data_IF_625225159457
#
_entry.id   IF_625225159457
#
_cell.length_a   1.000
_cell.length_b   1.000
_cell.length_c   1.000
_cell.angle_alpha   90.00
_cell.angle_beta   90.00
_cell.angle_gamma   90.00
#
_symmetry.space_group_name_H-M   'P 1'
#
loop_
_entity.id
_entity.type
_entity.pdbx_description
1 polymer ?
#
# COMPACT_ATOMS: atom_id res chain seq x y z
N UNK A 1 3.84 25.64 3.94
CA UNK A 1 2.92 24.78 3.08
C UNK A 1 1.96 24.11 3.41
N UNK A 2 1.28 24.15 2.43
CA UNK A 2 -0.09 23.35 2.54
C UNK A 2 -0.31 21.92 3.52
N UNK A 3 -1.38 21.71 4.30
CA UNK A 3 -1.44 19.96 4.57
C UNK A 3 -1.55 19.30 3.22
N UNK A 4 -2.15 19.64 2.41
CA UNK A 4 -1.95 18.70 1.35
C UNK A 4 -0.66 18.67 0.41
N UNK A 5 0.21 19.71 0.61
CA UNK A 5 1.77 19.10 -0.27
C UNK A 5 2.29 18.24 1.42
N UNK A 6 1.65 18.49 2.76
CA UNK A 6 2.63 17.88 3.22
C UNK A 6 2.31 16.10 3.18
N UNK A 7 1.03 15.96 2.89
CA UNK A 7 0.31 14.67 2.97
C UNK A 7 1.16 13.93 1.56
N UNK A 8 1.50 14.92 0.35
CA UNK A 8 2.23 14.16 -0.67
C UNK A 8 3.55 14.12 -0.12
N UNK A 9 4.02 14.51 0.37
CA UNK A 9 5.43 14.45 0.72
C UNK A 9 5.55 13.47 1.53
N UNK A 10 4.60 13.05 2.53
CA UNK A 10 5.05 11.57 3.50
C UNK A 10 4.58 10.81 2.55
N UNK A 11 3.52 10.71 1.64
CA UNK A 11 3.05 9.66 0.54
C UNK A 11 4.74 9.42 -0.73
N UNK A 12 5.40 10.31 -0.55
CA UNK A 12 6.50 9.92 -1.70
C UNK A 12 7.44 9.58 -1.05
N UNK A 13 7.83 9.97 0.97
CA UNK A 13 9.13 9.74 1.37
C UNK A 13 8.85 8.11 2.12
N UNK A 14 7.83 6.88 2.39
CA UNK A 14 7.68 6.11 2.27
C UNK A 14 7.63 5.04 1.57
N UNK A 15 7.85 4.00 1.56
CA UNK A 15 7.75 2.60 0.49
C UNK A 15 7.10 1.57 0.95
N UNK A 16 6.74 1.33 2.99
CA UNK A 16 5.78 0.76 3.41
C UNK A 16 4.39 1.61 4.27
N UNK A 17 3.71 0.68 4.35
CA UNK A 17 2.44 1.02 5.06
C UNK A 17 1.99 -0.45 6.33
N UNK A 18 0.87 0.06 7.10
CA UNK A 18 -0.20 -0.87 7.20
C UNK A 18 -1.35 -0.64 6.80
N UNK A 19 -1.59 -1.45 5.77
CA UNK A 19 -2.95 -1.56 4.88
C UNK A 19 -3.98 -2.47 6.00
N UNK A 20 -5.30 -1.53 5.72
CA UNK A 20 -6.19 -1.91 6.76
C UNK A 20 -7.50 -2.25 6.10
N UNK A 21 -8.05 -3.57 6.25
CA UNK A 21 -8.69 -4.41 5.20
C UNK A 21 -10.07 -4.41 6.21
N UNK A 22 -11.53 -4.97 5.57
CA UNK A 22 -12.34 -5.82 6.39
C UNK A 22 -11.77 -7.09 6.19
N UNK A 23 -11.64 -7.61 7.56
CA UNK A 23 -11.39 -9.03 7.78
C UNK A 23 -12.58 -10.12 7.11
N UNK A 24 -12.68 -10.93 6.33
CA UNK A 24 -13.52 -11.81 5.66
C UNK A 24 -13.96 -13.42 7.08
N UNK A 25 -12.23 -13.41 7.46
CA UNK A 25 -12.73 -14.84 7.94
C UNK A 25 -13.00 -14.15 9.82
N UNK A 26 -13.09 -12.94 10.30
CA UNK A 26 -13.12 -12.65 11.60
C UNK A 26 -14.50 -11.03 11.73
N UNK A 27 -15.26 -11.71 11.18
CA UNK A 27 -15.84 -10.52 10.97
C UNK A 27 -16.76 -9.35 11.65
N UNK A 28 -16.58 -8.22 11.15
CA UNK A 28 -16.72 -7.15 12.43
C UNK A 28 -15.25 -6.71 12.63
N UNK A 29 -13.97 -7.05 12.41
CA UNK A 29 -12.96 -7.15 13.24
C UNK A 29 -12.39 -6.08 11.27
N UNK A 30 -11.12 -5.62 11.67
CA UNK A 30 -10.60 -4.69 10.68
C UNK A 30 -9.10 -5.73 10.88
N UNK A 31 -8.16 -5.52 9.77
CA UNK A 31 -6.88 -6.91 9.75
C UNK A 31 -5.97 -5.77 9.26
N UNK A 32 -5.34 -5.65 9.43
CA UNK A 32 -3.85 -4.37 9.29
C UNK A 32 -3.12 -5.71 9.30
N UNK A 33 -2.20 -5.49 7.80
CA UNK A 33 -0.97 -5.82 7.23
C UNK A 33 -0.03 -5.07 6.87
N UNK A 34 1.24 -5.55 7.17
CA UNK A 34 2.42 -4.25 6.32
C UNK A 34 2.92 -4.69 4.89
N UNK A 35 2.44 -3.63 4.12
CA UNK A 35 2.64 -3.85 2.53
C UNK A 35 3.36 -3.10 1.83
N UNK A 36 4.25 -3.42 1.47
CA UNK A 36 5.24 -2.35 0.22
C UNK A 36 4.37 -1.60 -0.79
N UNK A 37 4.67 -0.32 -1.07
CA UNK A 37 3.96 0.68 -2.00
C UNK A 37 5.01 1.13 -2.45
N UNK A 38 4.96 1.77 -3.63
CA UNK A 38 5.08 3.19 -4.29
C UNK A 38 3.96 3.79 -4.85
N UNK A 39 4.47 5.08 -4.99
CA UNK A 39 3.72 5.88 -5.97
C UNK A 39 3.55 5.88 -7.31
N UNK A 40 2.43 5.14 -8.35
CA UNK A 40 2.01 5.48 -9.36
C UNK A 40 2.77 6.68 -10.23
N UNK A 41 1.90 6.77 -11.38
CA UNK A 41 2.26 7.70 -12.81
C UNK A 41 1.20 9.71 -11.73
N UNK A 42 0.42 8.72 -11.67
CA UNK A 42 -0.84 9.85 -10.75
C UNK A 42 -0.33 10.10 -9.90
N UNK A 43 0.15 9.62 -8.61
CA UNK A 43 0.72 9.78 -7.37
C UNK A 43 -0.08 9.33 -6.38
N UNK A 44 -1.31 7.58 -6.47
CA UNK A 44 -1.49 6.84 -5.97
C UNK A 44 -0.44 5.80 -5.64
N UNK A 45 -1.01 5.25 -4.30
CA UNK A 45 -0.03 3.83 -4.10
C UNK A 45 -0.68 2.50 -5.04
N UNK A 46 0.36 2.38 -5.58
CA UNK A 46 0.35 0.60 -6.27
C UNK A 46 1.62 -0.11 -5.41
N UNK A 47 -0.05 -1.33 -4.68
CA UNK A 47 0.45 -2.53 -4.07
C UNK A 47 1.10 -3.57 -5.46
N UNK A 48 1.70 -4.54 -5.20
CA UNK A 48 1.79 -5.62 -5.44
C UNK A 48 1.70 -6.60 -4.06
N UNK A 49 0.67 -7.37 -4.36
CA UNK A 49 -0.16 -8.59 -3.06
C UNK A 49 -0.24 -9.83 -3.68
N UNK A 50 0.31 -10.75 -2.98
CA UNK A 50 -0.56 -11.96 -3.30
C UNK A 50 -1.50 -12.60 -3.23
N UNK A 51 -1.93 -13.24 -4.52
CA UNK A 51 -3.50 -14.03 -4.18
C UNK A 51 -3.89 -14.34 -2.93
N UNK A 52 -2.85 -15.47 -2.19
CA UNK A 52 -2.97 -16.40 -1.26
C UNK A 52 -2.96 -15.20 -0.09
N UNK A 53 -2.95 -14.32 0.05
CA UNK A 53 -2.80 -13.30 1.20
C UNK A 53 -4.27 -13.13 1.77
N UNK A 54 -4.29 -12.98 3.04
CA UNK A 54 -5.11 -12.47 3.50
C UNK A 54 -5.64 -11.20 3.51
N UNK A 55 -4.91 -10.00 3.23
CA UNK A 55 -5.72 -8.87 2.76
C UNK A 55 -5.97 -8.80 1.59
N UNK A 56 -5.49 -9.60 0.43
CA UNK A 56 -6.05 -9.70 -0.98
C UNK A 56 -7.08 -10.71 -0.91
N UNK A 57 -7.42 -11.56 -0.15
CA UNK A 57 -8.65 -11.80 -0.26
C UNK A 57 -9.70 -11.46 1.02
N UNK A 58 -9.32 -10.49 1.47
CA UNK A 58 -10.58 -9.47 2.14
C UNK A 58 -10.84 -8.55 1.06
N UNK A 59 -9.88 -7.99 0.44
CA UNK A 59 -10.06 -6.47 -0.88
C UNK A 59 -11.28 -7.48 -1.69
N UNK A 60 -11.01 -8.44 -2.11
CA UNK A 60 -11.82 -9.59 -3.04
C UNK A 60 -13.53 -9.18 -2.30
N UNK A 61 -13.59 -9.47 -1.38
CA UNK A 61 -14.86 -9.34 -0.62
C UNK A 61 -15.40 -7.71 -0.27
N UNK A 62 -14.28 -7.10 0.02
CA UNK A 62 -14.87 -5.48 0.17
C UNK A 62 -13.53 -4.74 0.14
N UNK A 63 -13.81 -4.08 -1.33
CA UNK A 63 -12.40 -3.47 -1.94
C UNK A 63 -12.08 -1.90 -0.79
N UNK A 64 -13.14 -1.54 0.10
CA UNK A 64 -12.64 -0.48 0.99
C UNK A 64 -11.35 -0.64 2.01
N UNK A 65 -10.33 0.24 1.93
CA UNK A 65 -9.42 0.00 2.58
C UNK A 65 -9.03 1.42 3.08
N UNK A 66 -7.86 1.31 3.65
CA UNK A 66 -6.81 2.11 4.52
C UNK A 66 -5.40 1.70 4.56
N UNK A 67 -4.68 2.51 3.98
CA UNK A 67 -3.60 2.51 4.40
C UNK A 67 -2.77 3.71 5.37
N UNK A 68 -2.14 3.11 6.11
CA UNK A 68 -1.60 4.12 7.21
C UNK A 68 -0.07 4.12 7.21
N UNK A 69 0.50 5.55 6.71
CA UNK A 69 2.21 5.72 6.97
C UNK A 69 2.69 6.53 8.00
N UNK A 70 3.67 6.60 8.50
CA UNK A 70 4.56 6.56 9.55
C UNK A 70 6.13 7.18 8.82
N UNK A 71 6.07 8.30 9.00
CA UNK A 71 7.30 9.31 8.26
C UNK A 71 8.07 8.37 8.93
N UNK A 72 9.57 7.91 8.50
CA UNK A 72 10.53 7.26 9.39
C UNK A 72 11.91 8.14 10.12
N UNK A 73 11.34 8.46 10.84
CA UNK A 73 12.08 9.52 12.17
C UNK A 73 13.00 8.70 13.17
N UNK A 74 13.91 8.25 12.80
CA UNK A 74 15.62 7.71 13.67
C UNK A 74 15.49 8.11 14.75
N UNK A 75 15.26 9.61 14.89
CA UNK A 75 15.30 10.26 15.90
C UNK A 75 14.40 10.65 16.63
N UNK A 76 13.36 10.26 16.76
CA UNK A 76 11.89 10.69 17.31
C UNK A 76 11.36 8.87 17.63
N UNK A 77 11.62 8.55 18.99
CA UNK A 77 11.01 7.79 19.68
C UNK A 77 9.49 7.99 19.57
N UNK A 78 9.47 8.73 19.97
CA UNK A 78 7.49 9.62 20.31
C UNK A 78 6.66 9.34 18.74
N UNK A 79 6.07 8.45 18.69
CA UNK A 79 5.15 8.23 17.32
C UNK A 79 3.94 9.21 17.22
N UNK A 80 3.87 9.42 17.83
CA UNK A 80 2.38 11.13 18.33
C UNK A 80 3.45 12.36 17.79
N UNK A 81 4.69 12.44 17.57
CA UNK A 81 5.07 13.67 17.16
C UNK A 81 5.90 13.78 15.78
N UNK A 82 5.96 12.61 15.40
CA UNK A 82 5.94 12.47 13.75
C UNK A 82 5.17 12.44 13.11
N UNK A 83 5.28 12.42 11.38
CA UNK A 83 4.56 13.23 10.78
C UNK A 83 3.82 11.22 10.12
N UNK A 84 1.95 11.68 10.13
CA UNK A 84 1.68 10.56 9.80
C UNK A 84 0.59 10.74 8.72
N UNK A 85 -0.08 9.96 7.74
CA UNK A 85 -1.00 9.89 6.89
C UNK A 85 -1.55 8.84 6.70
N UNK A 86 -3.15 8.80 6.78
CA UNK A 86 -4.02 7.76 6.20
C UNK A 86 -4.74 8.17 5.54
N UNK A 87 -4.64 7.20 4.26
CA UNK A 87 -5.43 7.15 2.91
C UNK A 87 -6.48 6.21 3.11
N UNK A 88 -8.01 6.68 2.70
CA UNK A 88 -9.05 6.23 2.73
C UNK A 88 -8.95 5.58 1.27
N UNK A 89 -9.54 4.92 1.06
CA UNK A 89 -9.44 3.83 -0.84
C UNK A 89 -10.43 2.94 -1.15
N UNK A 90 -11.03 2.60 -2.28
CA UNK A 90 -11.45 1.79 -3.13
C UNK A 90 -9.79 1.14 -3.22
N UNK A 91 -9.43 -0.03 -2.91
CA UNK A 91 -8.43 -0.95 -3.73
C UNK A 91 -9.08 -1.69 -5.34
N UNK A 92 -8.35 -1.23 -6.29
CA UNK A 92 -9.16 -1.90 -7.69
C UNK A 92 -7.82 -2.88 -8.06
N UNK A 93 -8.01 -3.32 -8.76
CA UNK A 93 -7.15 -4.46 -9.91
C UNK A 93 -6.56 -3.70 -10.51
N UNK A 94 -5.24 -3.79 -10.82
CA UNK A 94 -4.23 -3.10 -12.22
C UNK A 94 -4.40 -4.15 -13.31
N UNK A 95 -5.36 -4.03 -14.39
CA UNK A 95 -5.47 -5.05 -15.54
C UNK A 95 -4.19 -5.05 -16.40
N UNK A 96 -4.17 -3.51 -16.89
CA UNK A 96 -2.83 -3.39 -17.93
C UNK A 96 -1.52 -3.13 -16.81
N UNK A 97 -0.61 -4.52 -16.50
CA UNK A 97 0.56 -4.35 -16.05
C UNK A 97 1.62 -3.78 -16.00
N UNK A 98 1.63 -3.92 -16.87
CA UNK A 98 3.25 -3.26 -17.99
C UNK A 98 3.52 -1.76 -17.07
N UNK A 99 3.31 -0.88 -17.39
CA UNK A 99 3.73 0.43 -16.90
C UNK A 99 4.08 -0.16 -15.41
N UNK A 100 2.87 -0.59 -14.43
CA UNK A 100 2.64 -0.71 -13.20
C UNK A 100 3.80 -1.48 -12.64
N UNK A 101 3.74 -2.60 -13.52
CA UNK A 101 5.30 -3.85 -13.05
C UNK A 101 6.37 -2.68 -13.30
N UNK A 102 6.89 -2.28 -14.66
CA UNK A 102 8.11 -1.83 -14.68
C UNK A 102 8.21 -0.44 -13.73
N UNK A 103 7.26 0.45 -13.36
CA UNK A 103 7.27 1.46 -12.17
C UNK A 103 7.58 1.04 -10.27
N UNK A 104 6.64 -0.16 -10.29
CA UNK A 104 7.29 -1.55 -9.16
C UNK A 104 8.19 -1.81 -9.09
N UNK A 105 8.90 -2.01 -9.90
CA UNK A 105 10.05 -2.75 -10.03
C UNK A 105 11.57 -1.88 -10.16
N UNK A 106 11.16 -0.76 -10.15
CA UNK A 106 12.41 0.39 -10.27
C UNK A 106 12.31 0.88 -8.72
N UNK A 107 11.02 0.50 -7.49
CA UNK A 107 11.28 0.71 -6.24
C UNK A 107 11.68 -0.43 -5.47
N UNK A 108 11.62 -1.92 -6.34
CA UNK A 108 11.65 -3.01 -5.83
C UNK A 108 12.16 -3.86 -6.48
N UNK A 109 13.35 -3.44 -6.78
CA UNK A 109 14.18 -4.53 -7.91
C UNK A 109 13.96 -5.74 -7.55
N UNK A 110 14.32 -6.43 -6.15
CA UNK A 110 13.58 -7.99 -5.84
C UNK A 110 12.31 -8.58 -5.91
N UNK A 111 11.51 -7.66 -6.13
CA UNK A 111 10.00 -8.44 -6.69
C UNK A 111 9.82 -8.43 -7.87
N UNK A 112 10.93 -8.61 -9.10
CA UNK A 112 11.04 -8.60 -10.30
C UNK A 112 10.22 -10.50 -10.66
N UNK A 113 9.20 -10.09 -11.53
CA UNK A 113 8.93 -11.47 -11.94
C UNK A 113 7.52 -11.53 -10.69
N UNK A 114 7.66 -11.15 -9.79
CA UNK A 114 6.35 -12.07 -8.30
C UNK A 114 5.27 -11.69 -9.52
N UNK A 115 4.62 -11.18 -10.65
CA UNK A 115 3.01 -10.77 -10.95
C UNK A 115 3.29 -11.89 -12.52
N UNK A 116 4.51 -12.50 -12.52
CA UNK A 116 4.82 -13.60 -13.87
C UNK A 116 4.48 -14.93 -13.65
N UNK A 117 5.93 -15.09 -12.59
CA UNK A 117 5.98 -15.97 -11.69
C UNK A 117 5.30 -16.90 -10.73
N UNK A 118 4.71 -15.97 -10.33
CA UNK A 118 4.34 -16.57 -8.52
C UNK A 118 3.05 -15.36 -8.80
N UNK A 119 1.79 -16.14 -7.55
CA UNK A 119 0.46 -15.54 -8.11
C UNK A 119 0.27 -14.33 -7.32
N UNK A 120 1.01 -13.15 -7.82
CA UNK A 120 1.15 -11.22 -7.17
C UNK A 120 0.00 -10.91 -8.47
N UNK A 121 -0.48 -10.01 -7.85
CA UNK A 121 -1.50 -9.14 -8.59
C UNK A 121 -1.38 -7.57 -8.20
N UNK A 122 -1.60 -6.47 -9.20
CA UNK A 122 -0.91 -5.26 -9.02
C UNK A 122 -2.80 -4.67 -8.50
N UNK A 123 -2.78 -3.76 -7.63
CA UNK A 123 -3.65 -3.31 -6.42
C UNK A 123 -3.33 -1.50 -6.66
#
# INVERSE_FOLDING_TARGET
MTVAKRARLVLQSVFSGVLSTHSKKFAGYPFGSVVPFCPDQTGQPLLLISRLAQHTQNIADNPRVALTLLEPNPQQGDVQQVERLTLLADAEKVYQVDEAAQRYYRCFPQARGYHDELDFEFY
#
